data_IF_095082146003
#
_entry.id   IF_095082146003
#
_cell.length_a   1.000
_cell.length_b   1.000
_cell.length_c   1.000
_cell.angle_alpha   90.00
_cell.angle_beta   90.00
_cell.angle_gamma   90.00
#
_symmetry.space_group_name_H-M   'P 1'
#
loop_
_entity.id
_entity.type
_entity.pdbx_description
1 polymer ?
#
# COMPACT_ATOMS: atom_id res chain seq x y z
N UNK A 1 3.66 -12.91 9.39
CA UNK A 1 2.96 -14.33 9.76
C UNK A 1 2.41 -15.16 8.33
N UNK A 2 2.09 -16.30 8.48
CA UNK A 2 1.68 -17.42 7.25
C UNK A 2 0.12 -16.65 6.83
N UNK A 3 0.36 -16.40 5.81
CA UNK A 3 -0.81 -16.06 5.16
C UNK A 3 -2.06 -17.22 5.28
N UNK A 4 -1.54 -18.03 5.29
CA UNK A 4 -2.35 -19.77 5.36
C UNK A 4 -3.16 -19.20 6.80
N UNK A 5 -2.39 -19.08 8.07
CA UNK A 5 -2.52 -19.27 9.20
C UNK A 5 -4.04 -18.31 9.09
N UNK A 6 -3.76 -16.76 8.70
CA UNK A 6 -4.62 -15.66 8.86
C UNK A 6 -6.05 -15.89 7.85
N UNK A 7 -5.76 -16.97 7.01
CA UNK A 7 -6.77 -16.90 6.05
C UNK A 7 -7.91 -18.07 6.63
N UNK A 8 -7.26 -19.16 7.43
CA UNK A 8 -8.07 -19.67 8.55
C UNK A 8 -8.47 -19.56 9.46
N UNK A 9 -7.98 -18.76 10.10
CA UNK A 9 -8.51 -18.20 11.05
C UNK A 9 -9.71 -16.60 10.94
N UNK A 10 -9.39 -16.13 9.51
CA UNK A 10 -10.75 -15.02 8.76
C UNK A 10 -11.75 -16.15 8.82
N UNK A 11 -11.55 -17.62 8.03
CA UNK A 11 -12.69 -18.43 7.99
C UNK A 11 -13.30 -19.15 8.60
N UNK A 12 -12.85 -19.15 9.95
CA UNK A 12 -13.67 -19.77 10.52
C UNK A 12 -14.71 -18.31 11.89
N UNK A 13 -14.10 -17.62 11.56
CA UNK A 13 -14.91 -16.18 12.37
C UNK A 13 -16.03 -16.06 10.66
N UNK A 14 -15.82 -16.21 9.66
CA UNK A 14 -16.78 -16.27 8.58
C UNK A 14 -17.69 -17.22 8.95
N UNK A 15 -17.68 -18.15 9.00
CA UNK A 15 -18.23 -19.34 9.66
C UNK A 15 -18.90 -18.93 10.67
N UNK A 16 -18.75 -18.59 11.48
CA UNK A 16 -19.09 -18.19 13.17
C UNK A 16 -20.38 -16.95 12.55
N UNK A 17 -20.30 -16.39 11.72
CA UNK A 17 -21.14 -15.14 11.27
C UNK A 17 -21.99 -15.33 10.24
N UNK A 18 -22.04 -16.84 9.81
CA UNK A 18 -22.60 -17.15 8.11
C UNK A 18 -22.62 -16.04 7.71
N UNK A 19 -21.38 -15.68 7.85
CA UNK A 19 -20.84 -14.77 6.08
C UNK A 19 -20.26 -15.24 4.88
N UNK A 20 -21.56 -15.63 4.25
CA UNK A 20 -21.00 -16.36 2.70
C UNK A 20 -20.45 -16.00 1.76
N UNK A 21 -20.38 -15.01 1.54
CA UNK A 21 -19.57 -14.34 0.45
C UNK A 21 -17.97 -14.26 1.03
N UNK A 22 -17.98 -13.90 2.43
CA UNK A 22 -16.25 -13.82 2.95
C UNK A 22 -15.61 -14.99 3.02
N UNK A 23 -16.85 -15.90 3.24
CA UNK A 23 -16.30 -17.59 3.37
C UNK A 23 -15.58 -17.51 1.50
N UNK A 24 -16.66 -17.40 0.91
CA UNK A 24 -16.18 -17.52 -0.94
C UNK A 24 -14.52 -16.98 -1.17
N UNK A 25 -14.51 -14.98 -0.77
CA UNK A 25 -14.11 -14.50 -1.29
C UNK A 25 -12.58 -15.02 -0.38
N UNK A 26 -12.45 -16.01 1.24
CA UNK A 26 -11.04 -16.38 1.80
C UNK A 26 -10.74 -17.53 1.32
N UNK A 27 -11.94 -18.59 0.47
CA UNK A 27 -11.45 -19.62 0.06
C UNK A 27 -10.76 -19.90 -1.28
N UNK A 28 -10.77 -18.62 -2.30
CA UNK A 28 -10.70 -18.13 -3.45
C UNK A 28 -9.34 -17.43 -3.17
N UNK A 29 -8.26 -18.38 -3.56
CA UNK A 29 -6.25 -18.17 -3.20
C UNK A 29 -6.00 -17.05 -4.33
N UNK A 30 -7.00 -16.30 -5.30
CA UNK A 30 -6.26 -15.09 -6.01
C UNK A 30 -7.32 -14.28 -5.05
N UNK A 31 -8.10 -14.25 -4.33
CA UNK A 31 -8.31 -12.69 -3.40
C UNK A 31 -7.38 -12.40 -2.42
N UNK A 32 -7.60 -10.97 -2.57
CA UNK A 32 -6.24 -10.34 -1.41
C UNK A 32 -7.21 -9.37 0.09
N UNK A 33 -6.50 -9.21 0.11
CA UNK A 33 -7.42 -8.82 1.77
C UNK A 33 -8.71 -7.41 1.26
N UNK A 34 -8.48 -6.34 0.26
CA UNK A 34 -9.32 -5.56 0.09
C UNK A 34 -10.99 -6.28 -0.30
N UNK A 35 -10.80 -7.66 -1.39
CA UNK A 35 -12.10 -8.04 -1.73
C UNK A 35 -12.49 -9.32 -0.20
N UNK A 36 -11.63 -9.47 0.64
CA UNK A 36 -11.78 -10.17 1.55
C UNK A 36 -12.91 -9.21 2.58
N UNK A 37 -12.48 -8.26 2.91
CA UNK A 37 -12.36 -6.91 3.55
C UNK A 37 -13.84 -6.53 3.45
N UNK A 38 -14.09 -6.30 2.12
CA UNK A 38 -15.37 -5.88 1.04
C UNK A 38 -16.29 -6.48 1.48
N UNK A 39 -16.25 -7.87 1.42
CA UNK A 39 -16.76 -9.03 1.14
C UNK A 39 -17.38 -9.49 3.08
N UNK A 40 -16.78 -8.87 3.66
CA UNK A 40 -16.95 -9.04 5.29
C UNK A 40 -18.19 -7.92 5.40
N UNK A 41 -17.38 -6.82 5.14
CA UNK A 41 -18.32 -5.76 5.04
C UNK A 41 -20.05 -5.48 4.70
N UNK A 42 -19.90 -6.52 3.37
CA UNK A 42 -21.25 -6.62 2.85
C UNK A 42 -22.02 -7.68 3.34
N UNK A 43 -21.34 -8.72 4.35
CA UNK A 43 -22.22 -10.18 4.71
C UNK A 43 -22.58 -9.52 6.24
N UNK A 44 -21.70 -8.47 7.32
CA UNK A 44 -21.82 -8.67 8.16
C UNK A 44 -22.04 -7.25 9.09
N UNK A 45 -21.95 -6.20 7.94
CA UNK A 45 -21.48 -4.52 8.42
C UNK A 45 -20.28 -4.23 8.73
N UNK A 46 -20.22 -2.79 8.44
CA UNK A 46 -18.44 -2.50 8.74
C UNK A 46 -18.29 -2.71 10.60
N UNK A 47 -19.21 -2.06 11.60
CA UNK A 47 -19.10 -2.39 12.59
C UNK A 47 -18.77 -3.41 13.48
N UNK A 48 -19.69 -4.68 12.94
CA UNK A 48 -18.93 -6.35 13.34
C UNK A 48 -17.49 -6.53 12.67
N UNK A 49 -17.83 -6.11 11.69
CA UNK A 49 -16.07 -6.27 10.76
C UNK A 49 -14.72 -5.50 11.30
N UNK A 50 -14.88 -4.55 11.85
CA UNK A 50 -14.12 -3.75 12.44
C UNK A 50 -13.90 -4.65 13.95
N UNK A 51 -15.06 -4.61 14.50
CA UNK A 51 -14.38 -5.23 15.86
C UNK A 51 -14.12 -6.76 15.60
N UNK A 52 -14.05 -7.20 14.67
CA UNK A 52 -13.57 -8.69 14.50
C UNK A 52 -11.82 -8.04 14.09
N UNK A 53 -11.42 -7.30 13.56
CA UNK A 53 -10.04 -6.54 13.06
C UNK A 53 -9.48 -6.65 14.39
N UNK A 54 -10.06 -5.54 15.25
CA UNK A 54 -9.78 -4.91 16.19
C UNK A 54 -9.33 -6.20 17.45
N UNK A 55 -9.91 -7.05 17.61
CA UNK A 55 -9.42 -8.27 17.81
C UNK A 55 -8.76 -9.31 17.30
N UNK A 56 -7.93 -9.21 16.48
CA UNK A 56 -7.18 -10.15 15.40
C UNK A 56 -5.59 -9.27 15.46
N UNK A 57 -5.13 -9.75 14.37
CA UNK A 57 -3.41 -8.90 14.09
C UNK A 57 -3.80 -7.87 13.62
N UNK A 58 -2.75 -6.43 13.90
CA UNK A 58 -2.64 -5.55 13.31
C UNK A 58 -2.80 -5.46 12.05
N UNK A 59 -2.08 -6.48 12.08
CA UNK A 59 -1.96 -6.05 10.02
C UNK A 59 -3.25 -6.08 9.11
N UNK A 60 -4.46 -6.60 10.00
CA UNK A 60 -5.65 -6.46 9.68
C UNK A 60 -6.08 -5.41 9.54
N UNK A 61 -5.84 -4.46 10.60
CA UNK A 61 -6.10 -2.98 10.88
C UNK A 61 -6.05 -2.20 9.56
N UNK A 62 -4.48 -2.60 9.34
CA UNK A 62 -3.51 -1.61 8.25
C UNK A 62 -3.88 -2.00 7.18
N UNK A 63 -4.73 -3.24 6.61
CA UNK A 63 -4.93 -3.51 5.84
C UNK A 63 -6.59 -3.19 5.94
N UNK A 64 -7.38 -2.74 6.61
CA UNK A 64 -8.46 -2.35 6.56
C UNK A 64 -8.57 -0.69 6.25
N UNK A 65 -7.51 -0.33 6.79
CA UNK A 65 -7.52 1.78 6.43
C UNK A 65 -6.92 2.15 5.30
N UNK A 66 -6.33 1.31 4.71
CA UNK A 66 -5.84 1.04 3.09
C UNK A 66 -6.92 0.74 2.19
N UNK A 67 -7.86 -0.33 2.14
CA UNK A 67 -8.84 -0.94 1.49
C UNK A 67 -10.35 -0.22 1.59
N UNK A 68 -10.43 0.30 2.19
CA UNK A 68 -11.88 0.61 3.34
C UNK A 68 -12.14 1.84 3.54
N UNK A 69 -12.34 3.09 2.23
CA UNK A 69 -12.63 4.49 2.57
C UNK A 69 -13.36 4.89 3.71
N UNK A 70 -14.45 4.52 3.66
CA UNK A 70 -15.51 5.38 4.55
C UNK A 70 -15.61 4.36 6.16
N UNK A 71 -14.58 4.81 6.90
CA UNK A 71 -14.44 4.09 7.91
C UNK A 71 -15.04 4.70 9.18
N UNK A 72 -15.64 5.75 8.93
CA UNK A 72 -15.78 7.03 9.98
C UNK A 72 -15.02 7.09 11.37
N UNK A 73 -16.19 6.80 12.58
CA UNK A 73 -15.88 6.57 14.11
C UNK A 73 -14.75 5.46 14.18
N UNK A 74 -14.33 4.68 13.77
CA UNK A 74 -13.62 3.24 13.81
C UNK A 74 -12.38 3.82 13.19
N UNK A 75 -12.16 4.83 12.80
CA UNK A 75 -10.76 5.06 12.18
C UNK A 75 -9.62 5.25 12.91
N UNK A 76 -10.02 6.21 13.82
CA UNK A 76 -9.05 5.98 14.88
C UNK A 76 -8.68 4.59 15.97
N UNK A 77 -9.70 3.73 16.00
CA UNK A 77 -9.36 2.26 16.66
C UNK A 77 -8.54 1.66 16.06
N UNK A 78 -8.64 1.74 14.60
CA UNK A 78 -7.80 0.97 13.57
C UNK A 78 -6.84 1.26 13.36
N UNK A 79 -6.39 3.12 13.40
CA UNK A 79 -4.91 2.97 13.59
C UNK A 79 -3.94 3.06 14.62
N UNK A 80 -4.54 3.02 16.47
CA UNK A 80 -4.27 2.79 17.27
C UNK A 80 -3.76 1.47 17.36
N UNK A 81 -4.71 0.38 16.73
CA UNK A 81 -4.22 -0.97 16.52
C UNK A 81 -3.07 -1.24 15.89
N UNK A 82 -3.24 -0.31 14.54
CA UNK A 82 -2.45 -0.77 13.29
C UNK A 82 -0.86 -0.29 14.14
N UNK A 83 -0.56 0.30 14.95
CA UNK A 83 0.77 1.30 15.88
C UNK A 83 0.95 0.36 16.90
N UNK A 84 0.18 -1.14 17.18
CA UNK A 84 0.91 -1.82 17.89
C UNK A 84 1.73 -3.12 17.50
N UNK A 85 1.89 -2.87 15.89
CA UNK A 85 2.90 -3.72 15.41
C UNK A 85 3.76 -3.14 14.69
N UNK A 86 5.64 -3.11 14.06
CA UNK A 86 5.97 -2.14 13.80
C UNK A 86 6.37 -2.29 12.30
N UNK A 87 5.44 -3.60 11.81
CA UNK A 87 5.38 -3.75 10.19
C UNK A 87 3.81 -2.93 9.82
N UNK A 88 2.91 -3.16 10.79
CA UNK A 88 1.40 -2.62 10.25
C UNK A 88 1.46 -0.97 10.52
N UNK A 89 2.34 -0.46 11.71
CA UNK A 89 2.78 0.95 11.58
C UNK A 89 3.16 1.55 10.69
N UNK A 90 4.16 0.77 9.85
CA UNK A 90 4.76 1.12 8.28
C UNK A 90 4.06 1.00 7.38
N UNK A 91 3.49 0.13 7.09
CA UNK A 91 2.31 -0.25 6.66
C UNK A 91 1.34 0.78 5.97
N UNK A 92 0.82 1.57 7.30
CA UNK A 92 0.05 2.66 7.72
C UNK A 92 0.17 3.97 7.44
N UNK A 93 1.39 4.45 7.73
CA UNK A 93 2.15 5.31 7.34
C UNK A 93 2.74 5.56 5.56
N UNK A 94 2.72 4.16 5.15
CA UNK A 94 2.81 4.50 3.66
C UNK A 94 1.86 4.19 2.91
N UNK A 95 0.22 3.80 3.46
CA UNK A 95 -0.59 3.44 2.47
C UNK A 95 -1.54 4.47 3.17
N UNK A 96 -1.82 4.72 4.42
CA UNK A 96 -3.05 5.47 4.64
C UNK A 96 -2.81 6.60 4.67
N UNK A 97 -4.30 7.02 4.08
CA UNK A 97 -3.72 8.65 3.26
C UNK A 97 -4.52 9.39 4.79
N UNK A 98 -4.14 10.30 5.23
CA UNK A 98 -4.68 11.28 6.47
C UNK A 98 -4.12 10.79 7.66
N UNK A 99 -3.27 11.05 8.39
CA UNK A 99 -3.01 10.28 9.67
C UNK A 99 -3.63 10.65 10.25
N UNK A 100 -3.48 12.31 10.58
CA UNK A 100 -3.89 13.10 11.33
C UNK A 100 -3.05 13.08 12.53
N UNK A 101 -3.38 13.06 14.25
CA UNK A 101 -2.40 12.64 15.09
C UNK A 101 -1.88 11.96 15.67
N UNK A 102 -2.22 10.65 14.87
CA UNK A 102 -1.78 9.48 14.59
C UNK A 102 -0.16 9.12 13.97
N UNK A 103 0.06 9.88 13.26
CA UNK A 103 1.32 10.10 12.85
C UNK A 103 2.68 9.96 13.61
N UNK A 104 2.82 10.41 14.64
CA UNK A 104 4.29 10.35 15.61
C UNK A 104 3.72 8.79 16.45
N UNK A 105 3.06 8.54 16.64
CA UNK A 105 2.75 7.57 17.21
C UNK A 105 2.74 5.85 16.34
N UNK A 106 2.51 6.16 15.21
CA UNK A 106 2.83 5.31 13.97
C UNK A 106 4.81 5.28 13.84
N UNK A 107 5.20 6.83 13.53
CA UNK A 107 6.58 6.92 13.43
C UNK A 107 7.17 5.84 14.95
N UNK A 108 6.69 6.21 15.93
CA UNK A 108 7.65 5.86 17.06
C UNK A 108 7.04 4.30 16.97
N UNK A 109 6.08 3.47 16.50
CA UNK A 109 5.79 2.22 16.82
C UNK A 109 6.48 1.71 15.61
N UNK A 110 6.90 2.20 14.66
CA UNK A 110 7.77 1.63 13.57
C UNK A 110 9.07 1.85 13.42
N UNK A 111 9.17 2.86 14.32
CA UNK A 111 10.94 2.57 14.66
C UNK A 111 11.78 3.19 13.65
N UNK A 112 12.95 2.66 13.55
CA UNK A 112 13.73 2.61 12.54
C UNK A 112 13.75 2.86 11.12
N UNK A 113 12.19 1.74 11.03
CA UNK A 113 11.85 1.53 9.33
C UNK A 113 11.00 2.86 8.99
N UNK A 114 10.55 2.99 10.12
CA UNK A 114 10.14 5.08 9.72
C UNK A 114 10.72 5.66 9.08
N UNK A 115 12.00 5.74 9.25
CA UNK A 115 13.06 6.89 9.31
C UNK A 115 12.95 6.99 7.10
N UNK A 116 12.77 8.10 6.98
CA UNK A 116 12.83 8.38 5.79
C UNK A 116 14.60 7.99 5.78
N UNK A 117 14.90 7.04 3.67
CA UNK A 117 16.28 6.56 3.55
C UNK A 117 16.82 8.10 3.09
N UNK A 118 15.81 9.12 2.86
CA UNK A 118 16.59 10.32 2.34
C UNK A 118 15.46 10.66 1.86
N UNK A 119 16.43 11.94 1.11
CA UNK A 119 15.28 12.49 -0.32
C UNK A 119 15.65 11.97 -1.18
N UNK A 120 14.71 11.24 -2.26
CA UNK A 120 15.78 10.99 -3.48
C UNK A 120 15.52 12.11 -4.39
N UNK A 121 16.00 12.94 -5.08
CA UNK A 121 16.07 13.77 -6.11
C UNK A 121 16.32 13.00 -7.27
N UNK A 122 17.31 11.54 -7.44
CA UNK A 122 17.39 11.44 -9.34
C UNK A 122 17.84 9.97 -9.11
N UNK A 123 17.49 9.32 -10.04
CA UNK A 123 17.55 7.92 -9.99
C UNK A 123 18.83 7.77 -11.15
N UNK A 124 20.22 6.80 -11.09
CA UNK A 124 20.97 6.47 -12.05
C UNK A 124 20.60 5.13 -13.15
N UNK A 125 20.56 5.61 -14.13
CA UNK A 125 20.19 4.58 -15.45
C UNK A 125 21.24 4.45 -15.98
N UNK A 126 21.37 2.76 -16.23
CA UNK A 126 22.51 2.30 -16.93
C UNK A 126 22.13 0.87 -17.87
N UNK A 127 22.37 1.30 -18.78
CA UNK A 127 22.32 0.17 -20.06
C UNK A 127 23.58 -1.04 -20.02
N UNK A 128 23.43 -2.11 -19.78
CA UNK A 128 24.63 -2.60 -19.73
C UNK A 128 24.16 -4.14 -20.66
N UNK A 129 22.83 -4.29 -21.26
CA UNK A 129 21.75 -5.37 -21.83
C UNK A 129 22.46 -5.46 -22.90
N UNK A 130 23.09 -5.14 -23.92
CA UNK A 130 22.89 -5.22 -25.29
C UNK A 130 22.03 -4.93 -26.31
N UNK A 131 21.28 -3.88 -26.13
CA UNK A 131 19.85 -3.62 -26.92
C UNK A 131 19.79 -1.97 -26.28
N UNK A 132 19.11 -1.40 -27.35
CA UNK A 132 18.82 0.06 -27.08
C UNK A 132 17.04 -0.24 -25.34
N UNK A 133 17.24 0.37 -25.02
CA UNK A 133 15.96 0.26 -23.86
C UNK A 133 16.02 1.82 -23.65
N UNK A 134 14.31 2.10 -22.85
CA UNK A 134 13.97 2.84 -22.24
C UNK A 134 13.55 2.57 -20.81
N UNK A 135 13.79 3.61 -19.29
CA UNK A 135 12.83 3.03 -18.28
C UNK A 135 11.96 3.94 -17.85
N UNK A 136 11.20 3.66 -16.84
CA UNK A 136 9.92 4.26 -16.34
C UNK A 136 9.70 3.92 -14.95
N UNK A 137 9.43 4.68 -13.90
CA UNK A 137 9.55 4.94 -12.64
C UNK A 137 7.84 4.72 -12.20
N UNK A 138 7.51 3.23 -11.40
CA UNK A 138 6.36 3.05 -10.48
C UNK A 138 6.93 3.90 -8.89
N UNK A 139 5.59 4.35 -8.62
CA UNK A 139 6.01 4.95 -7.06
C UNK A 139 4.50 4.83 -6.48
N UNK A 140 4.34 4.56 -5.01
CA UNK A 140 2.83 4.59 -4.41
C UNK A 140 2.89 5.97 -3.77
N UNK A 141 1.76 6.88 -3.80
CA UNK A 141 1.30 7.79 -3.15
C UNK A 141 -0.13 7.68 -2.12
N UNK A 142 -0.10 7.35 -1.12
CA UNK A 142 -0.67 7.81 -0.03
C UNK A 142 -1.96 5.58 -0.45
N UNK A 143 -0.99 5.12 -0.76
CA UNK A 143 -2.04 3.67 -1.21
C UNK A 143 -1.94 3.89 -2.94
N UNK A 144 -1.99 4.85 -3.45
CA UNK A 144 -2.66 4.36 -4.83
C UNK A 144 -1.09 4.43 -5.75
N UNK A 145 -1.12 3.20 -6.80
CA UNK A 145 0.24 3.03 -7.70
C UNK A 145 0.23 4.51 -8.95
N UNK A 146 1.22 4.80 -9.10
CA UNK A 146 1.22 5.76 -9.89
C UNK A 146 2.67 5.09 -11.32
N UNK A 147 2.08 5.91 -12.44
CA UNK A 147 1.02 6.71 -12.50
C UNK A 147 0.15 6.07 -12.99
N UNK A 148 -1.01 6.21 -12.55
CA UNK A 148 -2.71 5.49 -12.50
C UNK A 148 -2.60 4.87 -13.53
N UNK A 149 -2.11 4.03 -14.50
CA UNK A 149 -2.51 3.04 -15.34
C UNK A 149 -1.45 2.14 -14.96
N UNK A 150 -1.89 0.70 -14.69
CA UNK A 150 -1.12 -0.22 -14.70
C UNK A 150 -0.37 -1.04 -15.91
N UNK A 151 -0.71 -0.65 -17.31
CA UNK A 151 0.00 -1.17 -18.37
C UNK A 151 0.67 -0.28 -18.93
N UNK A 152 1.93 -0.59 -19.46
CA UNK A 152 2.57 0.45 -20.51
C UNK A 152 2.20 1.02 -21.35
N UNK A 153 1.28 2.15 -21.41
CA UNK A 153 0.35 2.87 -22.82
C UNK A 153 2.25 4.01 -22.62
N UNK A 154 2.47 3.67 -23.76
CA UNK A 154 3.69 4.29 -24.08
C UNK A 154 3.26 6.22 -24.52
N UNK A 155 1.93 6.35 -25.29
CA UNK A 155 1.29 7.33 -25.02
C UNK A 155 0.85 8.55 -23.56
N UNK A 156 1.26 7.96 -22.18
CA UNK A 156 1.10 8.69 -21.37
C UNK A 156 1.36 8.37 -19.98
N UNK A 157 2.64 7.90 -20.41
CA UNK A 157 4.01 7.67 -19.20
C UNK A 157 4.75 8.43 -19.78
N UNK A 158 5.66 8.68 -18.54
CA UNK A 158 7.17 9.66 -19.04
C UNK A 158 7.98 8.68 -18.96
N UNK A 159 9.04 8.41 -20.04
CA UNK A 159 9.69 7.67 -20.10
C UNK A 159 11.00 8.65 -20.05
N UNK A 160 12.28 7.63 -19.76
CA UNK A 160 13.86 8.18 -20.38
C UNK A 160 14.03 8.34 -21.39
N UNK A 161 15.45 9.28 -21.57
CA UNK A 161 15.14 8.77 -22.83
C UNK A 161 16.18 7.31 -23.88
N UNK A 162 15.85 7.22 -24.59
CA UNK A 162 16.47 5.85 -25.18
C UNK A 162 17.98 5.71 -25.11
N UNK A 163 18.46 4.94 -23.77
CA UNK A 163 19.88 4.40 -23.80
C UNK A 163 20.44 3.30 -24.78
N UNK A 164 21.48 3.54 -25.30
CA UNK A 164 22.41 2.92 -26.41
C UNK A 164 23.26 1.87 -25.35
N UNK A 165 23.57 1.26 -25.74
CA UNK A 165 24.76 0.02 -24.70
C UNK A 165 25.89 0.89 -24.50
N UNK A 166 25.79 0.89 -22.75
CA UNK A 166 26.62 0.92 -22.47
C UNK A 166 26.64 2.10 -21.91
N UNK A 167 25.85 2.97 -21.96
CA UNK A 167 25.88 4.54 -21.63
C UNK A 167 24.88 4.82 -20.46
N UNK A 168 24.71 5.94 -19.74
CA UNK A 168 23.95 5.96 -18.61
C UNK A 168 23.40 7.40 -18.66
N UNK A 169 22.41 7.55 -18.30
CA UNK A 169 21.74 9.14 -17.46
C UNK A 169 21.31 9.00 -16.42
N UNK A 170 21.04 10.34 -15.63
CA UNK A 170 20.94 10.23 -14.44
C UNK A 170 19.37 11.39 -14.51
N UNK A 171 18.17 10.77 -13.84
CA UNK A 171 16.71 11.47 -14.17
C UNK A 171 16.88 11.69 -13.18
N UNK A 172 16.25 12.65 -12.69
CA UNK A 172 15.20 13.19 -11.41
C UNK A 172 14.09 12.28 -11.19
N UNK A 173 13.33 12.00 -10.01
CA UNK A 173 12.35 11.03 -9.95
C UNK A 173 11.19 11.95 -10.40
N UNK A 174 10.81 12.93 -10.04
CA UNK A 174 10.33 14.31 -10.43
C UNK A 174 9.78 13.68 -11.97
N UNK A 175 10.93 13.58 -13.41
CA UNK A 175 10.59 13.64 -14.27
C UNK A 175 10.01 12.76 -15.04
N UNK A 176 9.88 11.51 -14.04
CA UNK A 176 9.07 10.58 -14.17
C UNK A 176 7.55 10.51 -14.20
N UNK A 177 7.16 11.44 -13.40
CA UNK A 177 5.80 12.35 -13.07
C UNK A 177 5.23 12.62 -13.80
N UNK A 178 3.79 12.79 -14.07
CA UNK A 178 2.82 13.42 -14.96
C UNK A 178 2.33 14.53 -14.08
N UNK A 179 1.77 15.61 -14.83
CA UNK A 179 1.36 17.16 -14.91
C UNK A 179 0.86 17.16 -13.30
N UNK A 180 0.24 16.53 -12.85
CA UNK A 180 -1.20 16.50 -12.24
C UNK A 180 -0.55 15.30 -11.02
N UNK A 181 0.83 14.86 -11.13
CA UNK A 181 1.21 14.03 -10.18
C UNK A 181 1.56 14.77 -8.92
N UNK A 182 1.33 13.62 -7.46
CA UNK A 182 1.55 14.28 -6.45
C UNK A 182 2.81 14.75 -5.59
N UNK A 183 3.84 13.96 -6.88
CA UNK A 183 5.07 14.11 -6.26
C UNK A 183 6.06 15.40 -6.60
N UNK A 184 6.14 16.43 -5.63
CA UNK A 184 6.88 16.97 -5.84
C UNK A 184 8.66 17.73 -5.76
N UNK A 185 9.28 18.27 -5.75
CA UNK A 185 10.80 18.03 -5.34
C UNK A 185 11.02 18.33 -3.88
N UNK A 186 11.76 17.84 -3.17
CA UNK A 186 12.14 17.58 -1.93
C UNK A 186 11.30 17.03 -0.79
N UNK A 187 10.12 16.43 -1.87
CA UNK A 187 9.31 15.12 -0.90
C UNK A 187 10.12 13.69 -0.25
N UNK A 188 10.08 13.85 0.89
CA UNK A 188 10.49 12.84 1.48
C UNK A 188 9.74 11.19 0.80
N UNK A 189 10.71 10.36 0.54
CA UNK A 189 9.97 9.13 -0.04
C UNK A 189 10.98 7.95 0.63
N UNK A 190 10.43 6.72 0.65
CA UNK A 190 10.59 5.82 1.25
C UNK A 190 10.97 4.68 0.01
N UNK A 191 12.26 3.87 -0.06
CA UNK A 191 12.33 2.81 -1.30
C UNK A 191 12.31 1.46 -0.07
#
# INVERSE_FOLDING_TARGET
>A
MDAKIQRRAGLRLALAANARGTQDAIKDESSCYREILKAAVADVGLDTTVAKVLESDPEWASQMLQHIPDLGDHREALLQKAATSPSSALNALRFVPDLGSHRESLVLAAGRDAAPLGNISALHLKDSGGFDCQFTMYWTHAGETQPKNAYPDSGKWVWSDTLLLGQSQTMACRNFALADAPLEPGDEVWI
#
